data_IF_265401650394
#
_entry.id   IF_265401650394
#
_cell.length_a   1.000
_cell.length_b   1.000
_cell.length_c   1.000
_cell.angle_alpha   90.00
_cell.angle_beta   90.00
_cell.angle_gamma   90.00
#
_symmetry.space_group_name_H-M   'P 1'
#
loop_
_entity.id
_entity.type
_entity.pdbx_description
1 polymer ?
#
# COMPACT_ATOMS: atom_id res chain seq x y z
N UNK A 1 29.98 19.44 -2.86
CA UNK A 1 29.11 18.26 -1.77
C UNK A 1 28.63 17.67 -2.37
N UNK A 2 28.31 16.40 -3.03
CA UNK A 2 26.84 16.06 -4.31
C UNK A 2 25.97 15.95 -3.01
N UNK A 3 25.03 16.17 -3.06
CA UNK A 3 23.89 15.86 -2.58
C UNK A 3 23.29 14.08 -3.26
N UNK A 4 23.64 13.61 -1.86
CA UNK A 4 22.79 12.25 -2.06
C UNK A 4 20.90 12.32 -2.70
N UNK A 5 21.71 11.84 -3.78
CA UNK A 5 19.99 11.98 -4.39
C UNK A 5 18.78 10.91 -3.00
N UNK A 6 17.46 10.92 -2.48
CA UNK A 6 16.93 10.65 -2.14
C UNK A 6 16.35 9.35 -3.40
N UNK A 7 16.56 8.18 -3.12
CA UNK A 7 16.53 7.06 -3.81
C UNK A 7 14.98 6.85 -4.01
N UNK A 8 14.20 6.73 -4.70
CA UNK A 8 12.60 6.30 -5.39
C UNK A 8 12.87 4.29 -5.09
N UNK A 9 12.07 3.92 -4.19
CA UNK A 9 12.21 2.85 -3.95
C UNK A 9 10.70 2.01 -3.37
N UNK A 10 10.44 1.10 -3.74
CA UNK A 10 8.86 0.09 -3.34
C UNK A 10 8.68 -0.13 -2.44
N UNK A 11 7.71 -0.43 -2.02
CA UNK A 11 7.07 -0.76 -0.63
C UNK A 11 7.95 -2.89 -0.61
N UNK A 12 7.89 -2.94 -1.56
CA UNK A 12 8.42 -4.57 -1.66
C UNK A 12 10.00 -4.80 -1.20
N UNK A 13 10.62 -3.66 -1.70
CA UNK A 13 11.71 -3.34 -1.22
C UNK A 13 12.30 -2.94 0.24
N UNK A 14 11.32 -2.63 0.73
CA UNK A 14 11.67 -2.21 2.37
C UNK A 14 11.84 -3.31 3.33
N UNK A 15 12.51 -3.31 3.69
CA UNK A 15 12.51 -4.91 4.75
C UNK A 15 12.06 -4.26 6.10
N UNK A 16 11.34 -5.29 6.60
CA UNK A 16 10.60 -4.75 8.25
C UNK A 16 9.38 -3.92 7.58
N UNK A 17 8.44 -3.67 6.15
CA UNK A 17 7.31 -3.28 5.86
C UNK A 17 6.09 -3.49 6.78
N UNK A 18 5.73 -2.47 7.72
CA UNK A 18 4.65 -2.96 8.73
C UNK A 18 3.55 -3.24 7.62
N UNK A 19 3.44 -3.11 6.45
CA UNK A 19 1.99 -2.99 5.43
C UNK A 19 2.07 -3.79 5.07
N UNK A 20 2.93 -4.86 5.50
CA UNK A 20 3.02 -6.92 4.65
C UNK A 20 1.92 -7.14 5.60
N UNK A 21 1.05 -6.42 6.39
CA UNK A 21 -0.06 -7.62 6.95
C UNK A 21 -1.26 -6.55 6.74
N UNK A 22 -1.10 -5.55 5.72
CA UNK A 22 -2.15 -4.14 6.09
C UNK A 22 -1.78 -3.59 5.20
N UNK A 23 -2.99 -2.84 4.23
CA UNK A 23 -3.13 -1.71 3.29
C UNK A 23 -3.32 -0.56 4.02
N UNK A 24 -2.68 0.57 4.46
CA UNK A 24 -3.04 2.01 5.28
C UNK A 24 -3.99 2.32 3.72
N UNK A 25 -5.29 3.63 3.49
CA UNK A 25 -5.62 3.76 2.36
C UNK A 25 -5.85 4.78 1.92
N UNK A 26 -4.63 5.52 2.67
CA UNK A 26 -3.83 6.65 1.51
C UNK A 26 -2.91 5.72 1.00
N UNK A 27 -2.22 4.90 0.75
CA UNK A 27 -1.52 4.10 -0.25
C UNK A 27 -2.53 3.83 -1.56
N UNK A 28 -3.79 4.04 -1.08
CA UNK A 28 -4.82 3.38 -2.51
C UNK A 28 -4.26 4.26 -3.50
N UNK A 29 -4.29 5.64 -3.05
CA UNK A 29 -4.00 6.98 -3.65
C UNK A 29 -3.25 7.14 -4.54
N UNK A 30 -2.83 7.62 -5.86
CA UNK A 30 -1.61 8.12 -6.41
C UNK A 30 -1.29 9.42 -5.52
N UNK A 31 -1.67 10.22 -5.05
CA UNK A 31 -1.06 10.97 -4.52
C UNK A 31 -1.04 11.05 -3.21
N UNK A 32 -1.70 10.15 -2.14
CA UNK A 32 -2.22 10.22 -0.97
C UNK A 32 -0.94 9.62 -0.26
N UNK A 33 0.09 8.61 -0.66
CA UNK A 33 0.87 8.39 -0.02
C UNK A 33 2.57 8.74 -0.87
N UNK A 34 3.12 9.35 -0.19
CA UNK A 34 4.43 9.48 -0.04
C UNK A 34 5.22 9.73 1.23
N UNK A 35 6.32 8.79 1.67
CA UNK A 35 6.72 8.22 3.05
C UNK A 35 8.16 8.45 2.76
N UNK A 36 8.85 9.58 3.06
CA UNK A 36 10.36 9.90 3.05
C UNK A 36 11.28 9.48 3.85
N UNK A 37 12.41 8.93 4.20
CA UNK A 37 12.67 8.77 5.64
C UNK A 37 14.02 7.80 5.39
N UNK A 38 14.51 7.24 6.79
CA UNK A 38 15.43 6.19 6.65
C UNK A 38 14.98 4.93 6.80
N UNK A 39 15.50 4.10 5.48
CA UNK A 39 14.66 2.87 5.03
C UNK A 39 15.79 1.68 5.08
N UNK A 40 15.44 0.70 5.70
CA UNK A 40 15.88 -0.45 5.21
C UNK A 40 15.85 -0.91 3.97
N UNK A 41 16.59 -0.89 2.91
CA UNK A 41 15.92 -1.87 1.50
C UNK A 41 16.72 -2.73 1.22
N UNK A 42 16.31 -3.35 0.55
CA UNK A 42 16.62 -5.20 0.58
C UNK A 42 17.47 -4.91 -0.63
N UNK A 43 18.92 -5.89 -0.79
CA UNK A 43 19.82 -5.80 -1.97
C UNK A 43 20.98 -4.93 -1.58
N UNK A 44 20.50 -4.36 -0.59
CA UNK A 44 21.95 -3.01 -0.16
C UNK A 44 22.62 -4.05 0.35
N UNK A 45 24.22 -3.90 0.19
CA UNK A 45 25.54 -4.68 0.78
C UNK A 45 25.46 -5.07 2.49
N UNK A 46 24.90 -3.94 3.00
CA UNK A 46 24.64 -4.13 4.78
C UNK A 46 22.92 -3.78 4.31
N UNK A 47 22.53 -4.51 5.18
CA UNK A 47 21.36 -5.01 4.74
C UNK A 47 20.45 -4.39 5.90
N UNK A 48 21.27 -3.74 7.08
CA UNK A 48 20.54 -3.56 8.31
C UNK A 48 21.16 -1.85 8.31
N UNK A 49 21.87 -1.08 7.44
CA UNK A 49 22.33 0.48 7.60
C UNK A 49 20.46 0.84 6.73
N UNK A 50 20.84 2.22 7.15
CA UNK A 50 19.24 2.81 6.53
C UNK A 50 20.00 4.01 5.73
N UNK A 51 19.01 4.13 4.39
CA UNK A 51 19.02 4.81 3.61
C UNK A 51 18.25 5.97 3.21
N UNK A 52 18.62 7.59 3.18
CA UNK A 52 17.61 8.37 2.70
C UNK A 52 16.60 7.51 1.76
N UNK A 53 15.09 7.59 1.53
CA UNK A 53 14.43 6.83 0.68
C UNK A 53 13.13 7.93 0.74
N UNK A 54 13.01 7.38 -0.19
CA UNK A 54 10.99 7.73 -0.88
C UNK A 54 10.51 6.40 -1.27
N UNK A 55 9.35 6.72 -0.58
CA UNK A 55 8.57 5.24 -1.09
C UNK A 55 7.36 6.26 -1.68
N UNK A 56 7.14 6.08 -3.01
CA UNK A 56 5.97 6.49 -3.37
C UNK A 56 4.51 4.92 -3.68
N UNK A 57 3.49 5.45 -4.17
CA UNK A 57 2.82 4.47 -4.42
C UNK A 57 2.87 3.37 -5.69
N UNK A 58 2.46 2.38 -5.61
CA UNK A 58 3.15 1.23 -6.59
C UNK A 58 2.13 0.84 -6.56
N UNK A 59 1.46 0.99 -7.73
CA UNK A 59 -0.12 0.27 -8.27
C UNK A 59 0.17 -1.19 -8.17
N UNK A 60 1.05 -1.74 -8.92
CA UNK A 60 1.95 -3.10 -8.88
C UNK A 60 1.61 -3.57 -7.42
N UNK A 61 2.28 -3.18 -6.22
CA UNK A 61 2.55 -4.17 -5.22
C UNK A 61 0.64 -3.61 -4.88
N UNK A 62 -0.06 -2.60 -4.55
CA UNK A 62 -1.19 -2.55 -3.91
C UNK A 62 -2.24 -3.38 -4.86
N UNK A 63 -2.28 -3.67 -5.90
CA UNK A 63 -2.92 -4.60 -6.88
C UNK A 63 -2.43 -6.28 -6.37
N UNK A 64 -1.20 -6.68 -6.50
CA UNK A 64 -0.59 -8.04 -5.79
C UNK A 64 -1.16 -7.97 -4.27
N UNK A 65 -1.53 -7.01 -3.64
CA UNK A 65 -1.46 -7.31 -2.05
C UNK A 65 -3.48 -7.46 -1.65
N UNK A 66 -4.06 -7.03 -2.63
CA UNK A 66 -5.82 -6.67 -2.94
C UNK A 66 -5.53 -8.19 -2.94
N UNK A 67 -5.19 -8.89 -4.13
CA UNK A 67 -5.50 -10.26 -4.55
C UNK A 67 -5.17 -11.18 -3.63
N UNK A 68 -3.89 -11.33 -2.96
CA UNK A 68 -3.41 -12.00 -1.70
C UNK A 68 -4.34 -12.30 -0.53
N UNK A 69 -4.54 -11.18 -0.62
CA UNK A 69 -4.78 -10.90 1.19
C UNK A 69 -6.13 -10.63 1.26
N UNK A 70 -6.67 -10.28 0.30
CA UNK A 70 -8.16 -9.63 0.57
C UNK A 70 -9.13 -10.77 -0.63
N UNK A 71 -8.67 -10.63 -2.10
CA UNK A 71 -9.66 -11.73 -2.90
C UNK A 71 -9.64 -12.99 -2.43
N UNK A 72 -7.89 -13.64 -2.78
CA UNK A 72 -7.81 -15.03 -2.31
C UNK A 72 -8.00 -15.69 -0.81
N UNK A 73 -8.58 -14.81 -0.28
CA UNK A 73 -9.00 -15.15 0.99
C UNK A 73 -10.58 -15.20 1.04
N UNK A 74 -11.52 -14.64 0.11
CA UNK A 74 -12.44 -14.47 0.00
C UNK A 74 -13.39 -15.91 -0.83
N UNK A 75 -12.26 -16.12 -1.74
CA UNK A 75 -12.38 -17.35 -2.39
C UNK A 75 -13.71 -18.34 -1.84
N UNK A 76 -14.04 -17.94 -0.96
CA UNK A 76 -15.13 -19.40 -0.44
C UNK A 76 -16.76 -18.60 -0.58
N UNK A 77 -16.66 -17.01 -0.78
CA UNK A 77 -17.59 -16.28 -0.93
C UNK A 77 -17.69 -16.33 -2.38
N UNK A 78 -18.71 -16.08 -3.59
CA UNK A 78 -18.85 -15.84 -4.71
C UNK A 78 -18.69 -14.36 -5.23
N UNK A 79 -17.96 -14.18 -6.25
CA UNK A 79 -17.01 -13.08 -6.82
C UNK A 79 -18.76 -11.77 -6.58
N UNK A 80 -19.42 -12.17 -7.15
CA UNK A 80 -20.95 -11.47 -6.73
C UNK A 80 -21.58 -11.34 -5.72
N UNK A 81 -21.03 -11.99 -4.60
CA UNK A 81 -21.28 -11.64 -3.26
C UNK A 81 -20.42 -10.61 -2.13
N UNK A 82 -19.11 -10.75 -2.43
CA UNK A 82 -18.14 -9.55 -2.41
C UNK A 82 -18.42 -8.42 -3.15
N UNK A 83 -18.46 -8.62 -4.31
CA UNK A 83 -19.27 -6.96 -5.12
C UNK A 83 -20.64 -6.96 -3.79
N UNK A 84 -21.30 -7.46 -3.78
CA UNK A 84 -22.46 -6.92 -3.41
C UNK A 84 -22.59 -6.45 -1.81
N UNK A 85 -21.33 -6.61 -1.31
CA UNK A 85 -20.76 -6.16 0.08
C UNK A 85 -20.20 -4.92 -0.20
N UNK A 86 -19.43 -4.52 -0.96
CA UNK A 86 -18.34 -3.57 -1.31
C UNK A 86 -19.37 -2.52 -2.06
N UNK A 87 -20.48 -3.11 -2.72
CA UNK A 87 -21.49 -1.81 -3.06
C UNK A 87 -22.41 -1.49 -2.15
N UNK A 88 -22.77 -1.84 -1.30
CA UNK A 88 -23.22 -1.95 0.01
C UNK A 88 -22.74 -0.75 0.66
N UNK A 89 -21.79 -1.34 0.98
CA UNK A 89 -20.52 -0.60 2.19
C UNK A 89 -20.17 0.73 1.88
N UNK A 90 -20.18 0.85 0.77
CA UNK A 90 -19.57 2.31 -0.40
C UNK A 90 -20.93 3.29 -0.34
N UNK A 91 -22.35 2.24 -0.78
CA UNK A 91 -23.81 3.59 -0.69
C UNK A 91 -23.63 3.99 0.49
N UNK A 92 -23.63 3.19 2.02
CA UNK A 92 -23.95 4.00 3.22
C UNK A 92 -22.70 4.75 3.83
N UNK A 93 -21.73 4.43 3.16
CA UNK A 93 -20.92 5.77 3.62
C UNK A 93 -20.85 7.01 2.32
N UNK A 94 -21.42 6.85 1.21
CA UNK A 94 -21.76 7.77 0.63
C UNK A 94 -23.11 8.90 1.14
N UNK A 95 -24.05 8.11 1.61
CA UNK A 95 -24.72 8.89 2.14
C UNK A 95 -24.66 9.68 3.76
N UNK A 96 -23.49 8.89 4.30
CA UNK A 96 -22.87 9.49 5.57
C UNK A 96 -22.36 10.78 5.61
N UNK A 97 -21.69 11.13 3.97
CA UNK A 97 -20.86 12.67 3.31
C UNK A 97 -22.18 13.62 2.66
N UNK A 98 -23.08 13.24 2.11
CA UNK A 98 -24.23 13.63 1.64
C UNK A 98 -25.30 14.80 3.03
N UNK A 99 -24.99 13.94 4.33
CA UNK A 99 -25.19 14.40 5.57
C UNK A 99 -24.71 15.40 6.16
N UNK A 100 -23.42 15.86 5.77
CA UNK A 100 -22.57 17.13 6.34
C UNK A 100 -22.41 18.16 5.41
#
# INVERSE_FOLDING_TARGET
MELEQDKVVSWKEILGNPYRYGLNSQMLLPNGYKHKGMLRVVGQRKSDDKIPATVCFDEDYVVSFLIKYVFEKLLPESYNDFQKIVSKAYKVWKSQQADK
#
